data_IF_759456329423
#
_entry.id   IF_759456329423
#
_cell.length_a   1.000
_cell.length_b   1.000
_cell.length_c   1.000
_cell.angle_alpha   90.00
_cell.angle_beta   90.00
_cell.angle_gamma   90.00
#
_symmetry.space_group_name_H-M   'P 1'
#
loop_
_entity.id
_entity.type
_entity.pdbx_description
1 polymer ?
#
# COMPACT_ATOMS: atom_id res chain seq x y z
N UNK A 1 -11.12 2.54 -0.23
CA UNK A 1 -10.69 4.20 -0.42
C UNK A 1 -12.06 5.13 0.04
N UNK A 2 -13.07 4.68 -0.60
CA UNK A 2 -14.61 5.78 -0.51
C UNK A 2 -14.46 5.86 0.72
N UNK A 3 -15.26 4.32 1.56
CA UNK A 3 -15.89 4.10 2.76
C UNK A 3 -14.17 4.64 3.95
N UNK A 4 -13.24 4.92 3.64
CA UNK A 4 -12.41 4.40 4.58
C UNK A 4 -11.94 6.72 4.97
N UNK A 5 -12.95 7.18 3.69
CA UNK A 5 -12.74 8.65 3.61
C UNK A 5 -11.65 9.36 2.57
N UNK A 6 -10.86 8.63 2.13
CA UNK A 6 -10.23 9.07 0.87
C UNK A 6 -10.28 9.75 0.00
N UNK A 7 -12.06 9.27 -0.44
CA UNK A 7 -12.42 9.96 -1.65
C UNK A 7 -13.87 10.09 -1.38
N UNK A 8 -14.50 11.14 -1.67
CA UNK A 8 -15.57 11.69 -1.08
C UNK A 8 -17.17 10.88 -2.12
N UNK A 9 -16.12 9.88 -3.18
CA UNK A 9 -17.11 8.89 -3.90
C UNK A 9 -16.48 7.51 -4.28
N UNK A 10 -16.99 6.45 -4.70
CA UNK A 10 -16.86 5.35 -5.24
C UNK A 10 -16.20 5.53 -6.73
N UNK A 11 -14.77 5.53 -6.58
CA UNK A 11 -13.83 6.18 -8.46
C UNK A 11 -13.80 4.86 -8.97
N UNK A 12 -14.60 4.33 -10.29
CA UNK A 12 -14.17 4.02 -10.99
C UNK A 12 -13.00 3.38 -11.33
N UNK A 13 -12.39 1.99 -11.99
CA UNK A 13 -11.05 1.69 -12.31
C UNK A 13 -10.15 2.62 -13.56
N UNK A 14 -11.46 2.85 -14.29
CA UNK A 14 -11.05 3.42 -15.45
C UNK A 14 -10.49 5.42 -14.97
N UNK A 15 -11.15 5.65 -13.92
CA UNK A 15 -10.66 7.02 -13.51
C UNK A 15 -9.82 7.17 -12.75
N UNK A 16 -8.87 5.89 -12.39
CA UNK A 16 -8.00 5.92 -11.23
C UNK A 16 -6.94 7.15 -10.95
N UNK A 17 -6.98 7.51 -12.35
CA UNK A 17 -5.77 8.89 -12.39
C UNK A 17 -6.37 10.49 -11.80
N UNK A 18 -8.08 9.82 -11.26
CA UNK A 18 -8.35 11.09 -10.45
C UNK A 18 -7.99 11.28 -8.88
N UNK A 19 -7.66 9.80 -8.89
CA UNK A 19 -7.08 9.92 -7.51
C UNK A 19 -6.30 11.07 -6.79
N UNK A 20 -5.25 11.59 -8.04
CA UNK A 20 -4.22 12.45 -7.91
C UNK A 20 -4.52 13.54 -7.09
N UNK A 21 -5.79 13.70 -7.38
CA UNK A 21 -6.39 14.97 -7.52
C UNK A 21 -7.37 15.72 -5.80
N UNK A 22 -7.19 13.78 -5.43
CA UNK A 22 -7.38 13.65 -3.83
C UNK A 22 -5.61 13.33 -3.17
N UNK A 23 -4.50 13.81 -3.44
CA UNK A 23 -3.39 13.46 -2.95
C UNK A 23 -2.90 12.43 -2.78
N UNK A 24 -3.62 11.70 -3.43
CA UNK A 24 -3.33 9.71 -3.73
C UNK A 24 -2.71 9.23 -4.52
N UNK A 25 -1.95 8.22 -4.61
CA UNK A 25 -1.34 7.80 -5.94
C UNK A 25 -1.18 6.60 -5.82
N UNK A 26 -1.22 5.59 -6.97
CA UNK A 26 -1.66 4.15 -7.12
C UNK A 26 0.33 3.77 -7.89
N UNK A 27 0.71 2.78 -6.74
CA UNK A 27 1.65 2.05 -7.87
C UNK A 27 1.57 0.21 -7.27
N UNK A 28 2.05 -0.11 -8.10
CA UNK A 28 2.88 -1.92 -8.01
C UNK A 28 4.52 -2.05 -7.60
N UNK A 29 4.66 -3.04 -6.78
CA UNK A 29 6.20 -3.12 -6.23
C UNK A 29 6.87 -4.17 -7.36
N UNK A 30 6.01 -5.14 -7.94
CA UNK A 30 6.62 -5.77 -8.88
C UNK A 30 5.70 -5.37 -10.24
N UNK A 31 6.25 -5.19 -11.24
CA UNK A 31 5.28 -4.61 -13.05
C UNK A 31 5.04 -5.34 -13.42
N UNK A 32 4.88 -6.92 -12.91
CA UNK A 32 4.65 -8.44 -14.05
C UNK A 32 3.22 -8.41 -13.13
N UNK A 33 2.24 -8.69 -14.41
CA UNK A 33 0.81 -9.00 -13.96
C UNK A 33 0.87 -10.68 -13.26
N UNK A 34 -0.30 -11.38 -12.53
CA UNK A 34 -0.11 -12.13 -11.95
C UNK A 34 -1.51 -12.17 -11.64
N UNK A 35 -2.41 -13.67 -11.39
CA UNK A 35 -3.43 -13.89 -11.14
C UNK A 35 -3.94 -13.54 -9.58
N UNK A 36 -2.17 -13.68 -8.91
CA UNK A 36 -2.33 -13.57 -7.73
C UNK A 36 -1.12 -13.68 -6.72
N UNK A 37 -1.10 -12.80 -6.14
CA UNK A 37 0.42 -12.33 -5.15
C UNK A 37 1.16 -12.65 -4.82
N UNK A 38 0.22 -14.48 -4.77
CA UNK A 38 1.37 -15.44 -4.32
C UNK A 38 2.16 -16.01 -5.25
N UNK A 39 1.62 -15.63 -6.63
CA UNK A 39 2.55 -16.83 -7.80
C UNK A 39 4.03 -15.69 -8.05
N UNK A 40 4.11 -14.26 -7.20
CA UNK A 40 5.42 -13.73 -7.45
C UNK A 40 6.14 -14.05 -5.55
N UNK A 41 7.64 -14.46 -6.52
CA UNK A 41 8.78 -15.14 -5.58
C UNK A 41 9.08 -13.95 -5.05
N UNK A 42 9.92 -14.53 -4.02
CA UNK A 42 10.38 -13.97 -2.96
C UNK A 42 11.77 -12.82 -3.48
N UNK A 43 12.53 -13.46 -4.18
CA UNK A 43 13.35 -13.14 -5.18
C UNK A 43 13.02 -12.05 -6.20
N UNK A 44 11.73 -12.13 -7.11
CA UNK A 44 11.28 -11.01 -8.07
C UNK A 44 10.81 -10.22 -7.14
N UNK A 45 10.27 -10.38 -5.78
CA UNK A 45 10.09 -8.80 -4.90
C UNK A 45 11.16 -8.10 -4.61
N UNK A 46 12.25 -8.88 -3.89
CA UNK A 46 13.40 -8.12 -3.52
C UNK A 46 14.50 -7.77 -4.77
N UNK A 47 14.50 -8.25 -6.21
CA UNK A 47 15.01 -7.34 -7.47
C UNK A 47 14.08 -6.18 -7.70
N UNK A 48 12.65 -6.15 -7.56
CA UNK A 48 12.15 -5.01 -7.80
C UNK A 48 12.18 -3.79 -6.85
N UNK A 49 12.62 -4.56 -5.30
CA UNK A 49 12.26 -3.74 -4.24
C UNK A 49 13.10 -1.97 -4.34
N UNK A 50 14.58 -2.55 -4.91
CA UNK A 50 15.49 -1.21 -5.54
C UNK A 50 14.68 0.17 -6.19
N UNK A 51 14.15 -0.60 -7.75
CA UNK A 51 13.55 0.02 -8.13
C UNK A 51 12.29 0.87 -7.58
N UNK A 52 11.60 0.40 -7.02
CA UNK A 52 10.27 0.40 -6.22
C UNK A 52 10.83 1.53 -5.13
N UNK A 53 11.92 1.11 -4.26
CA UNK A 53 12.58 2.49 -3.36
C UNK A 53 12.98 3.74 -4.34
N UNK A 54 13.39 3.74 -5.75
CA UNK A 54 13.98 4.51 -5.94
C UNK A 54 12.77 5.60 -6.52
N UNK A 55 11.38 4.65 -6.30
CA UNK A 55 10.60 5.37 -7.06
C UNK A 55 10.05 6.54 -6.58
N UNK A 56 9.63 5.79 -4.92
CA UNK A 56 9.15 6.51 -3.54
C UNK A 56 10.27 7.43 -3.04
N UNK A 57 11.61 7.85 -3.53
CA UNK A 57 12.35 8.86 -3.09
C UNK A 57 12.31 9.63 -3.67
N UNK A 58 12.02 9.37 -5.39
CA UNK A 58 11.71 10.49 -6.26
C UNK A 58 10.33 11.28 -5.93
N UNK A 59 9.36 10.69 -5.64
CA UNK A 59 8.38 11.21 -5.83
C UNK A 59 7.85 11.84 -3.95
N UNK A 60 8.80 11.37 -3.12
CA UNK A 60 9.02 11.99 -1.72
C UNK A 60 7.11 12.21 -1.06
N UNK A 61 6.63 10.57 -1.25
CA UNK A 61 4.93 10.81 -0.44
C UNK A 61 5.13 11.16 0.83
N UNK A 62 4.60 11.59 1.64
CA UNK A 62 4.36 11.55 2.79
C UNK A 62 4.41 10.08 3.40
N UNK A 63 3.59 9.57 3.21
CA UNK A 63 3.37 8.03 3.40
C UNK A 63 3.02 7.02 1.99
N UNK A 64 3.52 5.63 2.55
CA UNK A 64 3.50 4.35 1.21
C UNK A 64 2.94 3.43 2.39
N UNK A 65 1.83 2.96 1.29
CA UNK A 65 0.88 2.12 1.98
C UNK A 65 1.00 0.74 1.46
N UNK A 66 1.58 0.07 2.24
CA UNK A 66 1.87 -1.58 1.31
C UNK A 66 0.15 -1.94 1.89
N UNK A 67 -0.71 -2.89 0.98
CA UNK A 67 -1.33 -3.55 1.29
C UNK A 67 -1.46 -5.28 0.96
N UNK A 68 -0.55 -5.31 2.22
CA UNK A 68 -0.41 -6.86 2.51
C UNK A 68 1.21 -6.74 3.37
N UNK A 69 1.58 -7.89 3.73
CA UNK A 69 2.97 -8.09 4.59
C UNK A 69 4.23 -8.45 3.59
N UNK A 70 3.63 -9.08 2.51
CA UNK A 70 4.54 -9.68 1.72
C UNK A 70 5.50 -9.04 0.77
N UNK A 71 4.83 -7.90 0.28
CA UNK A 71 5.89 -7.08 -0.21
C UNK A 71 6.97 -6.22 -0.07
N UNK A 72 6.82 -5.36 1.34
CA UNK A 72 7.34 -5.28 2.50
C UNK A 72 8.23 -5.98 3.71
N UNK A 73 8.29 -7.24 3.14
CA UNK A 73 9.06 -8.48 4.48
C UNK A 73 9.79 -8.86 3.51
N UNK A 74 9.59 -9.04 1.67
CA UNK A 74 10.84 -9.45 0.87
C UNK A 74 11.73 -8.45 0.71
N UNK A 75 10.82 -7.30 0.62
CA UNK A 75 11.97 -6.28 0.40
C UNK A 75 13.17 -5.59 1.62
N UNK A 76 12.61 -5.69 3.20
CA UNK A 76 13.23 -5.05 3.82
C UNK A 76 13.92 -6.42 4.44
N UNK A 77 13.66 -7.66 4.14
CA UNK A 77 14.54 -8.98 4.30
C UNK A 77 13.75 -9.58 6.17
N UNK A 78 12.79 -8.67 6.64
CA UNK A 78 12.29 -8.59 7.70
C UNK A 78 10.93 -9.60 7.49
N UNK A 79 10.67 -10.75 8.57
CA UNK A 79 10.04 -11.56 8.78
C UNK A 79 8.63 -11.10 9.24
N UNK A 80 8.87 -10.52 10.40
CA UNK A 80 7.86 -10.35 11.39
C UNK A 80 7.32 -8.42 10.97
N UNK A 81 6.15 -8.46 10.44
CA UNK A 81 5.80 -7.60 10.17
C UNK A 81 4.57 -7.44 10.79
N UNK A 82 4.06 -6.24 11.20
CA UNK A 82 2.53 -6.21 11.76
C UNK A 82 1.98 -4.84 11.14
N UNK A 83 0.78 -5.85 11.14
CA UNK A 83 -0.26 -4.31 10.67
C UNK A 83 -0.11 -2.78 11.14
N UNK A 84 -0.38 -1.85 10.40
CA UNK A 84 -0.65 -0.32 11.07
C UNK A 84 0.76 0.21 10.79
N UNK A 85 1.12 1.58 11.32
CA UNK A 85 2.32 1.85 10.90
C UNK A 85 3.38 1.21 11.10
N UNK A 86 4.63 1.80 10.34
CA UNK A 86 6.38 0.62 10.83
C UNK A 86 6.91 1.70 10.98
N UNK A 87 8.03 1.20 12.39
CA UNK A 87 8.62 1.55 12.60
C UNK A 87 9.82 2.51 11.81
N UNK A 88 9.73 1.83 10.55
CA UNK A 88 11.25 2.08 9.87
C UNK A 88 10.65 2.67 8.44
N UNK A 89 10.87 3.96 8.50
CA UNK A 89 10.44 4.94 6.98
C UNK A 89 10.92 3.77 5.79
N UNK A 90 10.28 4.04 4.43
CA UNK A 90 10.43 3.17 3.58
C UNK A 90 10.59 4.64 2.00
N UNK A 91 11.76 4.45 1.43
CA UNK A 91 12.00 5.73 0.86
C UNK A 91 11.97 6.98 1.33
N UNK A 92 12.53 7.46 2.42
CA UNK A 92 11.83 8.64 3.23
C UNK A 92 10.48 8.64 3.77
N UNK A 93 9.70 8.00 3.17
CA UNK A 93 7.60 7.96 3.55
C UNK A 93 7.66 7.30 4.68
N UNK A 94 6.61 7.51 5.58
CA UNK A 94 5.93 6.67 6.20
C UNK A 94 5.11 5.19 6.24
N UNK A 95 5.82 4.51 6.55
CA UNK A 95 5.03 3.50 6.13
C UNK A 95 4.36 2.49 6.83
N UNK A 96 3.13 2.41 6.28
CA UNK A 96 2.29 1.28 6.42
C UNK A 96 2.15 0.08 6.00
N UNK A 97 1.24 -0.71 6.53
CA UNK A 97 1.16 -2.05 6.17
C UNK A 97 -0.22 -2.47 6.47
N UNK A 98 -1.56 -2.81 5.49
CA UNK A 98 -2.94 -2.57 5.87
C UNK A 98 -3.32 -4.33 4.61
N UNK A 99 -4.30 -4.59 4.98
CA UNK A 99 -4.85 -5.88 4.58
C UNK A 99 -4.72 -5.31 3.17
N UNK A 100 -4.60 -6.71 2.28
CA UNK A 100 -5.16 -6.42 1.09
C UNK A 100 -6.52 -6.13 0.42
N UNK A 101 -6.90 -5.38 -0.61
CA UNK A 101 -8.34 -5.32 -0.70
C UNK A 101 -9.02 -6.75 -1.52
N UNK A 102 -8.49 -7.43 -2.44
CA UNK A 102 -8.52 -8.36 -3.20
C UNK A 102 -9.37 -9.34 -2.49
N UNK A 103 -10.43 -9.66 -3.21
CA UNK A 103 -11.64 -10.64 -2.63
C UNK A 103 -10.85 -12.39 -2.65
N UNK A 104 -10.13 -12.29 -2.74
CA UNK A 104 -8.87 -13.85 -2.71
C UNK A 104 -8.72 -13.29 -1.04
N UNK A 105 -8.90 -12.16 -0.37
CA UNK A 105 -8.71 -12.15 1.05
C UNK A 105 -9.94 -12.68 1.67
N UNK A 106 -9.71 -13.93 2.04
CA UNK A 106 -10.88 -14.59 3.31
C UNK A 106 -10.30 -13.99 4.72
N UNK A 107 -8.75 -13.55 5.43
CA UNK A 107 -8.89 -12.96 6.73
C UNK A 107 -9.64 -11.90 7.19
N UNK A 108 -9.89 -11.01 6.29
CA UNK A 108 -10.35 -9.84 6.74
C UNK A 108 -11.60 -9.61 5.46
N UNK A 109 -12.60 -9.23 6.36
CA UNK A 109 -14.05 -8.20 5.79
C UNK A 109 -13.51 -6.97 5.64
N UNK A 110 -15.26 -6.48 4.92
CA UNK A 110 -15.42 -5.10 4.19
C UNK A 110 -15.26 -3.94 5.72
N UNK A 111 -15.51 -4.52 6.64
CA UNK A 111 -15.75 -3.50 7.79
C UNK A 111 -14.38 -3.70 8.22
N UNK A 112 -13.29 -4.41 8.59
CA UNK A 112 -11.89 -4.40 8.90
C UNK A 112 -10.93 -3.98 7.75
N UNK A 113 -11.10 -4.12 6.52
CA UNK A 113 -10.47 -3.43 5.48
C UNK A 113 -10.79 -1.54 5.75
N UNK A 114 -12.31 -1.58 5.71
CA UNK A 114 -12.32 -0.02 6.13
C UNK A 114 -11.57 0.55 7.28
N UNK A 115 -11.70 0.34 8.57
CA UNK A 115 -11.29 0.50 9.83
C UNK A 115 -9.74 0.39 9.09
N UNK A 116 -8.95 -0.28 8.90
CA UNK A 116 -7.61 -0.40 8.52
C UNK A 116 -7.13 0.77 7.66
N UNK A 117 -8.06 0.78 6.93
CA UNK A 117 -7.64 2.31 6.16
C UNK A 117 -7.90 3.74 6.31
N UNK A 118 -9.11 3.64 6.92
CA UNK A 118 -9.41 4.69 8.01
C UNK A 118 -8.15 4.98 9.02
N UNK A 119 -7.67 3.89 9.57
CA UNK A 119 -6.68 4.84 11.09
C UNK A 119 -5.33 5.19 9.67
N UNK A 120 -5.21 5.26 8.18
CA UNK A 120 -3.92 5.52 8.21
C UNK A 120 -4.78 7.04 7.28
N UNK A 121 -6.18 7.21 7.09
CA UNK A 121 -6.47 8.13 6.52
C UNK A 121 -6.62 9.21 7.64
N UNK A 122 -6.91 9.12 8.98
CA UNK A 122 -6.43 9.99 10.04
C UNK A 122 -5.39 10.23 10.60
N UNK A 123 -4.15 9.17 10.31
CA UNK A 123 -3.03 9.62 10.32
C UNK A 123 -2.28 10.42 9.45
N UNK A 124 -2.74 10.08 8.17
CA UNK A 124 -2.49 11.45 7.01
C UNK A 124 -3.13 12.82 7.59
N UNK A 125 -4.11 13.24 7.74
CA UNK A 125 -4.78 14.22 8.31
C UNK A 125 -3.80 14.63 9.34
N UNK A 126 -3.60 14.18 10.59
CA UNK A 126 -3.16 14.79 11.75
C UNK A 126 -1.47 14.94 11.85
N UNK A 127 -1.03 14.99 10.00
CA UNK A 127 0.30 15.04 9.82
C UNK A 127 0.74 16.48 9.50
N UNK A 128 1.21 17.29 9.34
CA UNK A 128 1.19 18.90 8.82
C UNK A 128 2.04 18.67 7.22
#
# INVERSE_FOLDING_TARGET
MHLAGFTPEQIRPEDDHTLLRYGCGLTTVVPRPTAQAAELSRSEIELAGDAFRRKIERYAPRHIVFLGKMALSAISGTRDIHWGPQTKPFGGARAWVVPNPSGLNRAFDLDALVAAYREVRVAVASTP
#
